data_IF_985412247032
#
_entry.id   IF_985412247032
#
_cell.length_a   1.000
_cell.length_b   1.000
_cell.length_c   1.000
_cell.angle_alpha   90.00
_cell.angle_beta   90.00
_cell.angle_gamma   90.00
#
_symmetry.space_group_name_H-M   'P 1'
#
loop_
_entity.id
_entity.type
_entity.pdbx_description
1 polymer ?
#
# COMPACT_ATOMS: atom_id res chain seq x y z
N UNK A 1 5.60 -1.45 -4.87
CA UNK A 1 7.05 -1.63 -5.37
C UNK A 1 7.02 -3.28 -6.10
N UNK A 2 7.52 -3.53 -6.95
CA UNK A 2 7.82 -4.83 -7.63
C UNK A 2 7.92 -5.77 -6.85
N UNK A 3 7.43 -6.65 -6.62
CA UNK A 3 8.02 -7.79 -5.66
C UNK A 3 8.28 -8.90 -6.41
N UNK A 4 9.21 -9.79 -7.23
CA UNK A 4 9.63 -10.64 -8.37
C UNK A 4 8.96 -11.95 -7.86
N UNK A 5 8.44 -11.89 -6.72
CA UNK A 5 8.06 -13.55 -6.26
C UNK A 5 6.14 -13.38 -6.11
N UNK A 6 5.96 -12.13 -6.04
CA UNK A 6 4.30 -12.23 -5.76
C UNK A 6 3.86 -12.73 -7.48
N UNK A 7 2.77 -13.09 -6.74
CA UNK A 7 1.73 -14.23 -7.83
C UNK A 7 1.11 -15.31 -7.15
N UNK A 8 0.62 -16.25 -7.94
CA UNK A 8 -0.26 -17.52 -7.12
C UNK A 8 0.37 -18.55 -6.66
N UNK A 9 -0.58 -19.18 -5.66
CA UNK A 9 0.18 -20.72 -5.47
C UNK A 9 -0.31 -21.89 -6.31
N UNK A 10 -0.05 -22.88 -6.51
CA UNK A 10 -1.01 -24.16 -7.41
C UNK A 10 -2.17 -23.97 -6.36
N UNK A 11 -2.12 -24.00 -4.96
CA UNK A 11 -3.34 -23.42 -4.26
C UNK A 11 -4.19 -22.71 -4.47
N UNK A 12 -4.18 -21.96 -4.94
CA UNK A 12 -4.86 -20.72 -4.94
C UNK A 12 -4.79 -19.52 -4.47
N UNK A 13 -3.75 -19.50 -3.09
CA UNK A 13 -3.20 -18.39 -2.47
C UNK A 13 -2.37 -18.04 -3.02
N UNK A 14 -2.17 -16.06 -2.24
CA UNK A 14 -1.42 -15.35 -2.39
C UNK A 14 -0.06 -15.92 -1.72
N UNK A 15 0.77 -15.37 -3.14
CA UNK A 15 2.40 -15.81 -2.54
C UNK A 15 2.96 -14.25 -2.66
N UNK A 16 4.07 -14.19 -1.47
CA UNK A 16 4.93 -12.99 -1.60
C UNK A 16 6.46 -13.48 -1.52
N UNK A 17 7.23 -12.69 -1.95
CA UNK A 17 8.80 -12.60 -1.66
C UNK A 17 9.05 -12.10 0.17
N UNK A 18 7.74 -11.79 0.88
CA UNK A 18 8.36 -11.45 1.85
C UNK A 18 8.50 -12.37 2.88
N UNK A 19 10.01 -12.17 4.02
CA UNK A 19 10.53 -13.14 4.54
C UNK A 19 11.31 -12.70 5.85
N UNK A 20 11.27 -12.64 7.24
CA UNK A 20 12.51 -12.61 7.90
C UNK A 20 13.31 -12.69 7.15
N UNK A 21 13.80 -13.78 6.68
CA UNK A 21 15.17 -14.36 6.14
C UNK A 21 15.52 -13.90 4.88
N UNK A 22 15.20 -12.63 4.43
CA UNK A 22 15.44 -12.20 2.81
C UNK A 22 15.69 -10.26 3.49
N UNK A 23 14.99 -10.27 4.93
CA UNK A 23 15.82 -9.26 5.21
C UNK A 23 17.66 -8.91 5.15
N UNK A 24 18.10 -7.55 4.49
CA UNK A 24 19.44 -7.76 3.99
C UNK A 24 19.89 -7.26 5.63
N UNK A 25 21.25 -7.74 5.67
CA UNK A 25 21.91 -7.65 6.77
C UNK A 25 21.93 -6.15 7.27
N UNK A 26 22.36 -5.05 6.26
CA UNK A 26 22.77 -3.54 6.32
C UNK A 26 21.73 -3.12 6.63
N UNK A 27 20.24 -3.70 7.03
CA UNK A 27 18.60 -3.15 7.65
C UNK A 27 18.64 -3.28 9.12
N UNK A 28 19.44 -4.61 9.60
CA UNK A 28 19.30 -5.37 10.53
C UNK A 28 18.98 -4.24 11.83
N UNK A 29 20.20 -3.51 12.25
CA UNK A 29 20.23 -2.65 12.98
C UNK A 29 19.13 -1.07 13.05
N UNK A 30 18.45 -0.91 11.97
CA UNK A 30 17.45 -0.11 11.65
C UNK A 30 16.01 -0.69 12.44
N UNK A 31 16.07 -2.38 12.02
CA UNK A 31 14.79 -2.92 12.91
C UNK A 31 14.95 -3.46 14.31
N UNK A 32 16.46 -3.86 14.39
CA UNK A 32 16.44 -3.67 15.76
C UNK A 32 16.78 -2.76 16.77
N UNK A 33 16.98 -1.69 16.05
CA UNK A 33 16.72 -0.56 16.74
C UNK A 33 15.41 -0.13 17.38
N UNK A 34 13.90 -0.11 16.40
CA UNK A 34 12.74 0.03 16.29
C UNK A 34 12.49 -1.08 16.97
N UNK A 35 12.73 -1.95 17.43
CA UNK A 35 12.41 -3.29 18.01
C UNK A 35 12.62 -2.79 19.90
N UNK A 36 13.90 -2.56 19.93
CA UNK A 36 14.10 -2.08 21.14
C UNK A 36 13.05 -1.15 21.61
N UNK A 37 12.85 0.00 20.78
CA UNK A 37 12.38 0.95 21.05
C UNK A 37 10.68 1.14 21.28
N UNK A 38 10.09 0.22 20.61
CA UNK A 38 8.48 -0.27 20.66
C UNK A 38 8.28 -0.39 22.13
N UNK A 39 9.33 -1.54 22.93
CA UNK A 39 9.11 -2.16 24.18
C UNK A 39 7.99 -3.18 24.00
N UNK A 40 7.83 -3.97 25.73
CA UNK A 40 7.21 -4.63 25.76
C UNK A 40 5.41 -4.37 25.75
N UNK A 41 4.87 -5.02 24.96
CA UNK A 41 3.62 -4.46 24.94
C UNK A 41 3.13 -4.25 23.07
N UNK A 42 4.00 -3.78 22.53
CA UNK A 42 3.65 -3.80 21.03
C UNK A 42 4.05 -4.50 19.95
N UNK A 43 3.31 -5.03 18.94
CA UNK A 43 3.76 -5.95 17.96
C UNK A 43 4.11 -4.94 16.80
N UNK A 44 5.43 -5.44 16.30
CA UNK A 44 5.97 -4.90 15.23
C UNK A 44 6.14 -5.68 14.14
N UNK A 45 5.70 -5.11 12.96
CA UNK A 45 5.76 -5.68 11.34
C UNK A 45 7.19 -4.62 10.85
N UNK A 46 7.86 -5.63 9.66
CA UNK A 46 8.23 -4.67 8.52
C UNK A 46 7.58 -5.30 7.50
N UNK A 47 7.37 -4.36 6.35
CA UNK A 47 7.09 -4.85 5.08
C UNK A 47 7.91 -4.27 4.21
N UNK A 48 7.54 -3.96 2.74
CA UNK A 48 7.89 -3.46 1.59
C UNK A 48 9.12 -3.58 1.20
N UNK A 49 10.03 -3.11 1.15
CA UNK A 49 11.63 -3.68 -0.16
C UNK A 49 11.88 -4.18 0.96
N UNK A 50 12.38 -3.62 2.87
CA UNK A 50 13.08 -4.47 3.42
C UNK A 50 13.04 -5.62 3.50
N UNK A 51 11.67 -5.91 3.66
CA UNK A 51 10.86 -7.34 3.79
C UNK A 51 10.80 -8.16 2.64
N UNK A 52 11.07 -7.54 1.50
CA UNK A 52 11.17 -8.48 0.30
C UNK A 52 12.62 -8.45 -0.39
N UNK A 53 13.75 -8.27 0.68
CA UNK A 53 14.78 -8.18 0.03
C UNK A 53 15.65 -7.52 -0.77
N UNK A 54 14.69 -6.64 -1.31
CA UNK A 54 14.51 -5.88 -2.59
C UNK A 54 15.34 -4.35 -1.97
N UNK A 55 15.42 -4.11 -0.86
CA UNK A 55 15.81 -2.43 -0.18
C UNK A 55 17.30 -1.84 -0.70
N UNK A 56 17.66 -0.86 -0.95
CA UNK A 56 18.69 -0.73 -1.50
C UNK A 56 19.12 0.84 -0.31
N UNK A 57 20.47 0.32 -0.10
CA UNK A 57 21.24 1.41 0.92
C UNK A 57 20.82 3.02 0.55
N UNK A 58 20.79 3.81 1.33
CA UNK A 58 20.36 5.32 1.02
C UNK A 58 19.05 5.20 0.59
N UNK A 59 18.95 4.82 -0.10
CA UNK A 59 17.41 4.85 -1.44
C UNK A 59 16.50 4.51 -1.09
N UNK A 60 16.37 3.04 -0.11
CA UNK A 60 15.01 2.65 0.33
C UNK A 60 14.55 3.04 1.53
N UNK A 61 13.08 3.28 1.79
CA UNK A 61 12.24 3.52 3.02
C UNK A 61 12.21 2.20 3.68
N UNK A 62 12.32 2.20 5.34
CA UNK A 62 12.28 1.59 5.88
C UNK A 62 10.93 1.35 6.41
N UNK A 63 10.20 0.01 5.82
CA UNK A 63 8.32 0.85 6.69
C UNK A 63 7.88 -0.50 7.28
N UNK A 64 7.66 0.45 8.42
CA UNK A 64 7.15 -0.48 9.93
C UNK A 64 5.47 -0.31 10.16
N UNK A 65 4.99 -1.32 10.54
CA UNK A 65 3.59 -1.28 11.13
C UNK A 65 3.84 -1.95 12.62
N UNK A 66 2.83 -1.09 13.17
CA UNK A 66 2.75 -1.31 14.88
C UNK A 66 1.68 -1.29 15.29
N UNK A 67 1.29 -2.08 16.28
CA UNK A 67 0.02 -2.12 17.01
C UNK A 67 0.11 -2.24 18.50
N UNK A 68 -0.58 -1.61 19.26
CA UNK A 68 -0.51 -1.32 20.66
C UNK A 68 0.80 0.06 21.02
N UNK A 69 1.29 0.50 19.98
CA UNK A 69 2.44 2.08 19.85
C UNK A 69 1.16 2.85 19.50
N UNK A 70 0.81 4.00 20.43
CA UNK A 70 -0.06 5.01 19.93
C UNK A 70 0.61 6.12 18.88
N UNK A 71 0.10 6.67 18.07
CA UNK A 71 0.48 7.35 16.33
C UNK A 71 1.38 8.41 16.91
N UNK A 72 0.81 8.80 18.02
CA UNK A 72 2.13 9.95 18.19
C UNK A 72 3.95 9.46 18.55
N UNK A 73 3.43 8.32 19.26
CA UNK A 73 5.06 7.56 19.55
C UNK A 73 5.29 7.14 18.56
N UNK A 74 4.51 6.64 17.73
CA UNK A 74 4.99 5.63 16.31
C UNK A 74 5.94 7.02 15.33
N UNK A 75 5.18 7.92 15.49
CA UNK A 75 5.52 9.57 14.45
C UNK A 75 6.60 9.61 15.12
N UNK A 76 6.92 9.98 16.67
CA UNK A 76 8.18 10.50 16.63
C UNK A 76 9.31 9.60 16.73
N UNK A 77 8.97 8.36 16.86
CA UNK A 77 10.15 7.01 16.98
C UNK A 77 10.79 7.27 15.26
N UNK A 78 9.31 7.13 14.26
CA UNK A 78 9.99 7.52 13.07
C UNK A 78 10.80 8.37 12.88
N UNK A 79 10.71 9.31 13.13
CA UNK A 79 11.45 10.63 13.21
C UNK A 79 13.26 10.94 13.84
N UNK A 80 13.02 10.06 14.64
CA UNK A 80 13.94 9.88 15.14
C UNK A 80 14.85 8.85 14.82
N UNK A 81 14.41 7.44 14.54
CA UNK A 81 15.19 6.52 13.34
C UNK A 81 15.58 6.86 12.07
N UNK A 82 14.81 7.73 11.35
CA UNK A 82 15.20 8.21 10.41
C UNK A 82 16.36 9.42 10.12
N UNK A 83 16.64 10.06 11.49
CA UNK A 83 17.65 11.20 11.69
C UNK A 83 18.95 10.18 12.06
N UNK A 84 18.44 9.06 12.83
CA UNK A 84 20.02 8.36 13.04
C UNK A 84 20.38 7.30 11.95
N UNK A 85 19.88 6.88 11.34
CA UNK A 85 19.60 6.06 10.16
C UNK A 85 19.54 6.39 8.61
N UNK A 86 19.73 7.67 8.49
CA UNK A 86 19.99 8.17 7.00
C UNK A 86 21.27 7.74 6.26
N UNK A 87 22.02 7.05 6.71
CA UNK A 87 23.25 6.65 5.88
C UNK A 87 22.76 5.59 5.37
N UNK A 88 21.70 4.44 6.38
CA UNK A 88 21.42 3.42 5.47
C UNK A 88 19.96 3.37 4.59
N UNK A 89 19.09 4.00 5.26
CA UNK A 89 18.17 4.36 4.58
C UNK A 89 17.38 5.73 4.04
N UNK A 90 16.40 5.95 3.55
CA UNK A 90 16.04 7.14 3.08
C UNK A 90 14.99 7.79 3.92
N UNK A 91 14.16 6.79 4.67
CA UNK A 91 13.25 7.20 5.94
C UNK A 91 13.09 6.27 6.71
N UNK A 92 12.54 6.11 7.88
CA UNK A 92 11.96 5.05 8.58
C UNK A 92 10.43 5.55 8.46
N UNK A 93 9.48 4.67 8.05
CA UNK A 93 8.06 5.06 8.14
C UNK A 93 7.39 3.97 9.39
N UNK A 94 6.59 4.62 10.39
CA UNK A 94 5.86 3.60 11.37
C UNK A 94 4.42 3.52 11.21
N UNK A 95 3.62 2.89 10.78
CA UNK A 95 1.96 3.53 10.58
C UNK A 95 1.69 2.61 12.28
N UNK A 96 0.69 3.42 12.44
CA UNK A 96 0.26 3.07 13.91
C UNK A 96 -0.75 2.17 13.35
N UNK A 97 -1.46 0.97 13.45
CA UNK A 97 -2.34 0.27 13.17
C UNK A 97 -3.61 0.18 14.25
N UNK A 98 -4.63 0.10 14.06
CA UNK A 98 -6.13 0.05 15.09
C UNK A 98 -5.89 -1.51 15.48
N UNK A 99 -5.71 -2.57 16.19
CA UNK A 99 -5.67 -3.91 15.73
C UNK A 99 -7.64 -4.59 16.05
N UNK A 100 -8.47 -3.64 16.62
CA UNK A 100 -9.80 -3.77 16.60
C UNK A 100 -10.09 -3.72 14.73
N UNK A 101 -9.22 -3.13 14.04
CA UNK A 101 -9.92 -3.29 12.53
C UNK A 101 -8.95 -4.36 11.86
N UNK A 102 -8.50 -5.16 13.02
CA UNK A 102 -8.47 -6.92 12.15
C UNK A 102 -9.51 -7.55 12.65
N UNK A 103 -10.88 -7.59 13.48
CA UNK A 103 -11.53 -8.42 13.69
C UNK A 103 -12.76 -8.53 12.60
N UNK A 104 -13.55 -9.30 12.28
CA UNK A 104 -15.17 -9.13 12.04
C UNK A 104 -14.57 -9.66 10.35
N UNK A 105 -15.29 -9.67 10.13
CA UNK A 105 -15.68 -10.21 8.22
C UNK A 105 -15.86 -9.25 7.22
N UNK A 106 -16.56 -7.72 7.86
CA UNK A 106 -16.18 -7.08 6.68
C UNK A 106 -15.04 -6.37 6.34
N UNK A 107 -14.83 -5.91 4.77
CA UNK A 107 -13.49 -6.03 3.70
C UNK A 107 -12.06 -5.71 4.90
N UNK A 108 -12.97 -4.43 5.10
CA UNK A 108 -11.51 -3.93 5.92
C UNK A 108 -10.55 -4.35 6.69
N UNK A 109 -11.05 -5.16 7.53
CA UNK A 109 -10.63 -6.47 8.69
C UNK A 109 -10.48 -7.55 7.92
N UNK A 110 -10.85 -8.27 6.63
CA UNK A 110 -10.43 -9.35 5.41
C UNK A 110 -8.74 -8.64 4.79
N UNK A 111 -9.11 -7.67 4.11
CA UNK A 111 -7.81 -6.89 3.68
C UNK A 111 -6.58 -6.66 4.71
N UNK A 112 -6.94 -6.09 6.05
CA UNK A 112 -6.13 -6.46 6.90
C UNK A 112 -5.24 -7.30 7.28
N UNK A 113 -5.96 -8.28 7.46
CA UNK A 113 -5.36 -9.82 7.60
C UNK A 113 -4.58 -10.23 6.56
N UNK A 114 -4.98 -9.90 5.00
CA UNK A 114 -4.52 -10.47 3.84
C UNK A 114 -3.04 -9.71 3.99
N UNK A 115 -3.07 -8.42 4.30
CA UNK A 115 -1.84 -7.80 4.37
C UNK A 115 -0.84 -7.93 5.47
N UNK A 116 -1.40 -8.61 6.68
CA UNK A 116 -0.60 -9.35 7.71
C UNK A 116 -0.05 -10.14 7.15
N UNK A 117 -0.91 -11.28 6.75
CA UNK A 117 0.05 -12.38 6.63
C UNK A 117 0.87 -12.77 5.06
N UNK A 118 0.51 -11.89 4.52
CA UNK A 118 1.01 -12.41 2.88
C UNK A 118 2.52 -11.08 2.85
N UNK A 119 2.07 -9.74 3.29
CA UNK A 119 2.96 -8.79 2.77
C UNK A 119 3.90 -8.08 4.17
N UNK A 120 3.61 -8.59 5.60
CA UNK A 120 4.07 -8.35 6.77
C UNK A 120 5.56 -9.71 7.11
N UNK A 121 6.66 -9.46 7.89
CA UNK A 121 7.18 -9.81 8.50
C UNK A 121 7.23 -9.53 10.07
N UNK A 122 6.92 -10.29 11.02
CA UNK A 122 6.37 -10.34 12.52
C UNK A 122 8.09 -9.71 12.33
N UNK A 123 8.39 -8.73 13.42
CA UNK A 123 9.65 -8.56 14.09
C UNK A 123 9.49 -8.86 15.79
N UNK A 124 8.40 -8.18 16.27
CA UNK A 124 8.21 -8.91 18.03
C UNK A 124 6.63 -8.61 18.19
N UNK A 125 6.42 -8.88 19.42
CA UNK A 125 4.94 -9.08 19.62
C UNK A 125 4.16 -10.13 19.26
N UNK A 126 2.86 -10.46 19.69
CA UNK A 126 2.41 -11.36 19.86
C UNK A 126 1.69 -11.26 17.96
N UNK A 127 1.06 -12.90 17.85
CA UNK A 127 0.23 -12.74 16.31
C UNK A 127 -0.61 -12.56 16.52
N UNK A 128 -1.04 -11.43 15.21
CA UNK A 128 -2.15 -10.62 15.83
C UNK A 128 -3.31 -11.14 14.83
N UNK A 129 -2.67 -11.83 13.16
CA UNK A 129 -3.21 -12.83 12.74
C UNK A 129 -3.62 -14.07 13.12
N UNK A 130 -4.69 -14.46 13.66
CA UNK A 130 -5.03 -15.81 13.86
C UNK A 130 -5.13 -16.33 13.09
N UNK A 131 -5.33 -16.29 11.48
CA UNK A 131 -5.57 -17.11 10.40
C UNK A 131 -4.45 -18.58 10.34
N UNK A 132 -4.95 -19.89 10.42
CA UNK A 132 -4.74 -20.87 10.37
C UNK A 132 -4.26 -21.25 8.77
N UNK A 133 -4.56 -20.19 7.49
CA UNK A 133 -4.11 -20.78 6.12
C UNK A 133 -3.97 -19.56 5.46
N UNK A 134 -3.16 -19.50 4.53
CA UNK A 134 -3.20 -18.54 3.38
C UNK A 134 -4.48 -18.17 2.61
N UNK A 135 -4.71 -16.55 2.71
CA UNK A 135 -5.69 -15.76 2.19
C UNK A 135 -5.63 -16.04 0.32
N UNK A 136 -6.95 -16.91 -0.12
CA UNK A 136 -6.92 -17.00 -1.61
C UNK A 136 -6.72 -15.56 -2.28
N UNK A 137 -6.06 -15.63 -3.64
CA UNK A 137 -5.93 -14.71 -4.83
C UNK A 137 -7.25 -14.28 -5.33
N UNK A 138 -8.36 -13.98 -4.46
CA UNK A 138 -9.67 -13.67 -5.04
C UNK A 138 -10.60 -12.28 -5.35
N UNK A 139 -11.04 -11.69 -5.64
CA UNK A 139 -11.65 -10.16 -5.44
C UNK A 139 -12.19 -9.98 -4.22
N UNK A 140 -12.58 -11.20 -3.34
CA UNK A 140 -12.02 -10.68 -1.93
C UNK A 140 -11.23 -9.76 -1.56
N UNK A 141 -10.00 -10.69 -1.57
CA UNK A 141 -8.49 -9.77 -1.34
C UNK A 141 -8.63 -8.79 -2.09
N UNK A 142 -8.69 -8.85 -3.74
CA UNK A 142 -8.75 -7.48 -3.81
C UNK A 142 -9.72 -6.24 -3.34
N UNK A 143 -11.14 -6.31 -3.23
CA UNK A 143 -11.84 -5.95 -2.48
C UNK A 143 -11.43 -5.29 -0.74
N UNK A 144 -10.87 -6.17 -0.21
CA UNK A 144 -10.04 -5.89 1.02
C UNK A 144 -9.00 -4.61 0.91
N UNK A 145 -7.95 -4.83 -0.17
CA UNK A 145 -7.28 -3.78 -0.31
C UNK A 145 -8.52 -2.91 -0.96
N UNK A 146 -9.04 -2.50 -1.61
CA UNK A 146 -9.17 -1.43 -2.49
C UNK A 146 -11.00 -1.01 -2.71
N UNK A 147 -11.28 -1.83 -1.82
CA UNK A 147 -13.12 -1.38 -2.03
C UNK A 147 -13.64 -0.19 -1.82
N UNK A 148 -12.49 0.63 -0.61
CA UNK A 148 -13.04 1.70 -0.57
C UNK A 148 -12.56 3.35 -1.42
N UNK A 149 -11.92 2.35 -2.72
CA UNK A 149 -11.57 3.56 -3.45
C UNK A 149 -13.00 5.00 -4.26
N UNK A 150 -14.08 4.47 -3.89
CA UNK A 150 -15.31 5.62 -3.94
C UNK A 150 -15.09 6.24 -3.33
N UNK A 151 -14.81 6.01 -1.67
CA UNK A 151 -14.88 6.89 -0.72
C UNK A 151 -13.37 7.98 -0.65
N UNK A 152 -12.50 6.95 -0.92
CA UNK A 152 -11.43 8.19 -1.43
C UNK A 152 -11.94 8.70 -2.55
N UNK A 153 -12.32 8.77 -3.27
CA UNK A 153 -12.53 9.53 -4.50
C UNK A 153 -13.16 10.91 -4.19
N UNK A 154 -14.55 10.91 -3.21
CA UNK A 154 -15.21 11.34 -2.49
C UNK A 154 -14.31 12.56 -1.93
N UNK A 155 -13.28 11.81 -1.01
CA UNK A 155 -12.73 12.75 0.07
C UNK A 155 -11.42 13.56 -0.86
N UNK A 156 -11.11 13.40 -1.80
CA UNK A 156 -10.46 13.86 -2.76
C UNK A 156 -11.17 15.02 -3.21
N UNK A 157 -11.79 14.86 -3.89
CA UNK A 157 -12.92 15.92 -4.17
C UNK A 157 -13.31 17.06 -3.39
N UNK A 158 -13.77 16.60 -2.09
CA UNK A 158 -14.01 17.26 -1.10
C UNK A 158 -12.72 18.02 -0.46
N UNK A 159 -11.78 17.48 -0.47
CA UNK A 159 -9.75 18.02 0.36
C UNK A 159 -10.14 19.23 -1.30
N UNK A 160 -9.92 18.75 -2.22
CA UNK A 160 -9.56 19.85 -3.57
C UNK A 160 -10.56 21.41 -3.37
N UNK A 161 -11.92 21.05 -3.04
CA UNK A 161 -12.76 22.25 -3.13
C UNK A 161 -12.78 22.90 -1.39
N UNK A 162 -12.24 21.97 -0.50
CA UNK A 162 -11.91 22.44 0.81
C UNK A 162 -10.78 23.34 0.37
N UNK A 163 -9.51 23.13 -0.49
CA UNK A 163 -8.38 24.23 -0.79
C UNK A 163 -7.23 23.44 -0.47
N UNK A 164 -7.16 22.23 -0.46
CA UNK A 164 -5.59 21.18 -0.22
C UNK A 164 -5.15 21.58 -1.18
N UNK A 165 -3.76 21.57 -0.92
CA UNK A 165 -2.81 21.49 -1.53
C UNK A 165 -2.90 20.53 -2.98
N UNK A 166 -3.31 20.85 -4.05
CA UNK A 166 -3.56 20.04 -5.56
C UNK A 166 -2.05 19.18 -5.54
N UNK A 167 -1.19 19.36 -5.96
CA UNK A 167 -0.02 18.18 -5.95
C UNK A 167 -0.03 16.76 -4.68
N UNK A 168 -0.29 17.18 -3.71
CA UNK A 168 -0.09 15.97 -2.62
C UNK A 168 -1.66 15.58 -2.14
N UNK A 169 -2.85 15.88 -3.27
CA UNK A 169 -4.15 14.95 -3.06
C UNK A 169 -3.69 14.56 -4.71
N UNK A 170 -3.17 14.90 -5.56
CA UNK A 170 -2.82 14.21 -6.73
C UNK A 170 -1.85 12.98 -6.40
N UNK A 171 -0.94 13.34 -5.58
CA UNK A 171 0.14 12.23 -5.35
C UNK A 171 -0.97 10.90 -4.62
N UNK A 172 -2.05 11.22 -3.33
CA UNK A 172 -2.60 10.42 -2.64
C UNK A 172 -3.72 9.55 -3.39
N UNK A 173 -4.01 10.08 -4.32
CA UNK A 173 -4.83 10.16 -5.35
C UNK A 173 -4.61 8.74 -6.45
N UNK A 174 -3.03 9.22 -6.90
CA UNK A 174 -2.43 8.29 -7.87
C UNK A 174 -2.22 6.83 -7.41
N UNK A 175 -1.59 6.90 -6.02
CA UNK A 175 -1.20 6.02 -5.48
C UNK A 175 -2.26 4.66 -4.89
N UNK A 176 -3.59 5.68 -4.39
CA UNK A 176 -4.61 4.72 -4.46
C UNK A 176 -5.23 3.93 -5.70
N UNK A 177 -5.56 4.41 -5.81
CA UNK A 177 -6.08 4.30 -7.57
C UNK A 177 -4.99 3.40 -8.50
N UNK A 178 -4.15 3.47 -8.33
CA UNK A 178 -3.38 2.57 -8.99
C UNK A 178 -3.41 1.31 -8.57
N UNK A 179 -3.30 1.30 -7.17
CA UNK A 179 -3.22 0.07 -6.10
C UNK A 179 -4.87 -0.44 -6.97
N UNK A 180 -6.03 0.35 -6.71
CA UNK A 180 -7.08 -0.33 -7.33
C UNK A 180 -6.67 -1.12 -8.58
N UNK A 181 -6.09 -0.83 -9.23
CA UNK A 181 -5.60 -1.05 -10.55
C UNK A 181 -5.05 -2.35 -10.96
N UNK A 182 -4.04 -2.77 -9.64
CA UNK A 182 -3.71 -3.40 -9.36
C UNK A 182 -4.51 -4.51 -9.14
N UNK A 183 -5.41 -4.27 -8.02
CA UNK A 183 -6.52 -5.61 -7.85
C UNK A 183 -7.70 -6.09 -8.94
N UNK A 184 -7.97 -4.80 -9.76
CA UNK A 184 -8.53 -5.15 -11.26
C UNK A 184 -7.47 -5.81 -12.17
N UNK A 185 -6.48 -5.92 -12.14
CA UNK A 185 -5.48 -6.52 -12.84
C UNK A 185 -5.37 -8.31 -12.03
N UNK A 186 -5.16 -8.33 -11.19
CA UNK A 186 -5.22 -9.35 -10.15
C UNK A 186 -6.09 -10.37 -10.44
N UNK A 187 -7.49 -9.96 -10.53
CA UNK A 187 -8.90 -10.55 -10.52
C UNK A 187 -9.33 -10.88 -12.40
N UNK A 188 -8.74 -9.89 -12.91
CA UNK A 188 -9.05 -10.18 -14.78
C UNK A 188 -8.45 -10.85 -15.06
N UNK A 189 -7.22 -11.00 -14.99
CA UNK A 189 -5.89 -12.27 -15.44
C UNK A 189 -6.01 -13.34 -14.88
N UNK A 190 -6.43 -13.65 -13.79
CA UNK A 190 -6.67 -14.68 -12.67
C UNK A 190 -5.23 -15.03 -12.11
N UNK A 191 -4.57 -13.85 -12.00
CA UNK A 191 -3.04 -13.78 -11.19
C UNK A 191 -3.17 -12.94 -9.96
N UNK A 192 -2.11 -12.27 -9.56
CA UNK A 192 -1.96 -11.70 -8.29
C UNK A 192 -0.53 -10.59 -8.17
N UNK A 193 -0.99 -9.25 -8.44
CA UNK A 193 -0.09 -8.25 -8.43
C UNK A 193 -0.46 -7.07 -7.74
N UNK A 194 0.37 -6.62 -6.74
CA UNK A 194 0.62 -4.65 -6.06
C UNK A 194 1.52 -4.32 -7.00
N UNK A 195 1.94 -4.52 -8.04
CA UNK A 195 2.90 -3.51 -9.07
C UNK A 195 1.92 -2.54 -9.74
N UNK A 196 1.85 -1.24 -9.37
CA UNK A 196 1.04 -0.28 -10.19
C UNK A 196 1.31 0.52 -11.31
N UNK A 197 2.84 -0.32 -11.76
CA UNK A 197 3.16 0.56 -12.94
C UNK A 197 3.17 -0.84 -14.16
N UNK A 198 2.99 -2.62 -13.61
CA UNK A 198 2.73 -3.26 -14.41
C UNK A 198 1.19 -3.29 -14.81
N UNK A 199 0.44 -2.83 -13.18
CA UNK A 199 -0.98 -3.03 -13.50
C UNK A 199 -1.25 -1.87 -14.29
N UNK A 200 -0.93 -0.36 -14.35
CA UNK A 200 -1.14 0.44 -15.35
C UNK A 200 -1.03 0.07 -16.79
N UNK A 201 0.26 -0.27 -16.93
CA UNK A 201 0.56 -1.16 -18.30
C UNK A 201 -0.49 -1.79 -19.49
N UNK A 202 -0.85 -2.78 -18.16
CA UNK A 202 -1.83 -4.18 -18.68
C UNK A 202 -3.03 -3.86 -18.72
N UNK A 203 -3.36 -2.96 -17.73
CA UNK A 203 -4.96 -2.33 -17.81
C UNK A 203 -5.46 -0.96 -18.78
N UNK A 204 -4.03 -0.64 -19.54
CA UNK A 204 -4.18 0.59 -19.95
C UNK A 204 -4.35 -0.33 -21.73
N UNK A 205 -4.42 -2.02 -21.86
CA UNK A 205 -4.63 -2.25 -23.10
C UNK A 205 -6.01 -3.09 -22.56
N UNK A 206 -6.41 -3.55 -21.43
CA UNK A 206 -7.98 -3.85 -21.06
C UNK A 206 -8.90 -2.44 -21.21
N UNK A 207 -8.31 -1.57 -20.89
CA UNK A 207 -9.45 0.04 -21.18
C UNK A 207 -8.82 0.84 -21.81
N UNK A 208 -8.46 0.99 -23.09
CA UNK A 208 -7.94 1.60 -23.91
C UNK A 208 -7.95 3.16 -23.49
N UNK A 209 -9.18 3.80 -22.99
CA UNK A 209 -9.93 5.28 -22.88
C UNK A 209 -9.01 5.23 -21.67
N UNK A 210 -8.63 4.71 -20.75
CA UNK A 210 -8.23 4.94 -19.18
C UNK A 210 -6.89 4.92 -19.55
N UNK A 211 -5.57 4.74 -20.78
CA UNK A 211 -4.63 4.31 -20.43
C UNK A 211 -3.92 5.93 -20.14
N UNK A 212 -4.32 6.94 -21.11
CA UNK A 212 -3.60 8.06 -20.91
C UNK A 212 -3.77 8.69 -19.27
N UNK A 213 -4.61 8.58 -19.01
CA UNK A 213 -4.49 8.72 -17.07
C UNK A 213 -3.71 8.08 -16.79
N UNK A 214 -3.96 6.81 -16.83
CA UNK A 214 -3.05 5.87 -15.95
C UNK A 214 -1.91 5.97 -16.27
N UNK A 215 -0.96 6.65 -17.07
CA UNK A 215 0.11 7.02 -17.36
C UNK A 215 0.59 8.14 -16.97
N UNK A 216 -0.55 9.41 -16.51
CA UNK A 216 -0.69 10.02 -15.98
C UNK A 216 -0.49 10.38 -14.39
N UNK A 217 -1.36 9.34 -13.71
CA UNK A 217 -1.13 9.12 -12.36
C UNK A 217 -0.13 8.27 -11.84
N UNK A 218 0.81 7.70 -12.76
CA UNK A 218 1.86 7.11 -12.66
C UNK A 218 2.92 8.23 -12.25
N UNK A 219 3.01 9.48 -13.18
CA UNK A 219 3.82 10.42 -13.58
C UNK A 219 3.69 11.26 -11.49
N UNK A 220 2.28 11.04 -11.40
CA UNK A 220 2.35 11.93 -10.00
C UNK A 220 2.59 10.84 -8.92
N UNK A 221 2.65 9.19 -8.42
CA UNK A 221 2.45 8.70 -7.43
C UNK A 221 4.14 8.69 -6.62
N UNK A 222 4.90 9.29 -7.63
CA UNK A 222 6.47 9.22 -7.16
C UNK A 222 6.82 10.42 -6.51
N UNK A 223 7.50 10.92 -5.54
CA UNK A 223 7.76 12.11 -5.34
C UNK A 223 9.39 12.40 -6.23
N UNK A 224 8.69 13.87 -6.21
CA UNK A 224 9.59 14.34 -7.77
C UNK A 224 10.08 13.88 -8.57
N UNK A 225 9.11 12.99 -8.85
CA UNK A 225 8.92 12.59 -10.86
C UNK A 225 8.11 13.55 -11.38
N UNK A 226 7.36 14.62 -10.72
CA UNK A 226 6.56 15.36 -11.62
C UNK A 226 6.64 16.82 -10.54
N UNK A 227 6.73 18.02 -11.60
CA UNK A 227 6.83 19.00 -11.22
C UNK A 227 5.59 19.97 -10.38
N UNK A 228 5.57 20.61 -9.34
CA UNK A 228 4.32 21.10 -8.34
C UNK A 228 3.25 22.17 -9.24
N UNK A 229 3.80 22.45 -10.42
CA UNK A 229 3.07 22.93 -11.12
C UNK A 229 2.38 22.32 -12.52
N UNK A 230 2.97 20.91 -12.91
CA UNK A 230 2.00 20.07 -13.84
C UNK A 230 1.02 19.70 -12.92
N UNK A 231 0.61 19.37 -11.01
CA UNK A 231 -0.50 19.36 -10.94
C UNK A 231 -0.99 19.84 -10.65
N UNK A 232 -1.70 20.92 -11.43
CA UNK A 232 -2.74 21.94 -10.71
C UNK A 232 -4.61 21.06 -10.16
N UNK A 233 -4.96 22.31 -9.42
CA UNK A 233 -6.17 21.81 -9.29
C UNK A 233 -7.31 21.38 -10.41
N UNK A 234 -7.44 21.94 -11.31
CA UNK A 234 -8.11 21.31 -12.89
C UNK A 234 -7.45 20.03 -13.59
N UNK A 235 -5.86 20.11 -13.04
CA UNK A 235 -5.65 18.85 -13.67
C UNK A 235 -6.00 17.61 -12.57
N UNK A 236 -5.55 17.60 -11.15
CA UNK A 236 -6.55 16.99 -10.35
C UNK A 236 -8.22 16.26 -10.46
N UNK A 237 -8.79 17.48 -10.52
CA UNK A 237 -9.94 17.56 -10.87
C UNK A 237 -10.30 16.51 -12.22
N UNK A 238 -10.32 16.95 -12.97
CA UNK A 238 -10.24 16.52 -14.68
C UNK A 238 -10.08 14.75 -14.49
N UNK A 239 -8.67 14.37 -13.76
CA UNK A 239 -8.83 13.07 -13.38
C UNK A 239 -9.55 12.17 -12.64
N UNK A 240 -10.16 12.89 -11.72
CA UNK A 240 -10.47 12.81 -10.38
C UNK A 240 -12.05 12.28 -11.23
N UNK A 241 -12.69 13.15 -12.21
CA UNK A 241 -13.45 12.75 -12.94
C UNK A 241 -13.48 11.87 -14.17
N UNK A 242 -12.55 11.87 -14.97
CA UNK A 242 -12.06 10.89 -15.90
C UNK A 242 -11.87 9.24 -15.29
N UNK A 243 -10.51 9.33 -15.51
CA UNK A 243 -9.49 8.14 -14.76
C UNK A 243 -10.17 7.64 -13.51
N UNK A 244 -9.95 8.23 -12.55
CA UNK A 244 -10.21 7.95 -11.40
C UNK A 244 -11.57 7.07 -11.32
N UNK A 245 -12.86 8.13 -11.86
CA UNK A 245 -14.00 7.88 -12.00
C UNK A 245 -14.71 6.48 -12.94
N UNK A 246 -13.63 6.06 -13.73
CA UNK A 246 -13.66 5.03 -14.69
C UNK A 246 -13.22 3.89 -13.54
N UNK A 247 -12.51 3.89 -13.32
CA UNK A 247 -11.34 2.89 -12.25
C UNK A 247 -12.52 2.37 -11.11
N UNK A 248 -13.04 3.60 -10.56
CA UNK A 248 -14.30 3.23 -9.43
C UNK A 248 -15.18 2.62 -10.34
N UNK A 249 -15.79 3.02 -11.20
CA UNK A 249 -16.74 2.23 -12.04
C UNK A 249 -16.53 0.54 -12.34
N UNK A 250 -15.11 0.68 -13.03
CA UNK A 250 -15.04 -0.73 -13.01
C UNK A 250 -14.35 -1.51 -11.74
N UNK A 251 -13.95 -1.01 -10.92
CA UNK A 251 -13.82 -1.59 -9.71
C UNK A 251 -15.31 -1.74 -9.13
N UNK A 252 -16.41 -1.39 -8.81
CA UNK A 252 -17.48 -1.61 -8.67
C UNK A 252 -17.83 -2.70 -9.40
N UNK A 253 -17.93 -2.74 -10.85
CA UNK A 253 -18.54 -4.08 -11.53
C UNK A 253 -17.96 -5.15 -11.59
N UNK A 254 -16.76 -5.14 -10.92
CA UNK A 254 -16.04 -6.52 -11.14
C UNK A 254 -15.54 -7.08 -10.28
N UNK A 255 -15.13 -6.37 -8.91
CA UNK A 255 -14.79 -6.52 -8.04
C UNK A 255 -15.88 -6.62 -6.57
N UNK A 256 -16.84 -5.07 -6.37
CA UNK A 256 -17.42 -4.51 -5.87
C UNK A 256 -16.67 -3.66 -4.60
N UNK A 257 -17.55 -2.63 -4.04
CA UNK A 257 -16.66 -1.92 -3.42
C UNK A 257 -16.97 -2.44 -1.86
N UNK A 258 -16.67 -1.71 -1.29
CA UNK A 258 -17.09 -1.60 0.67
C UNK A 258 -18.26 -1.15 0.61
N UNK A 259 -19.21 -2.21 1.65
CA UNK A 259 -20.56 -1.76 2.44
C UNK A 259 -20.43 -0.17 2.84
N UNK A 260 -20.90 0.93 2.76
CA UNK A 260 -21.01 2.00 3.59
C UNK A 260 -21.51 2.08 4.67
#
# INVERSE_FOLDING_TARGET
>A
MADPLEGITPEGTIRTGVSSARVPDAFRPVLDAAVAAVGAGATLYVYGSVATGQARLGRSDVDLLSFGLPAGDATDLAAELSDRFLDICRSVDIAAGLGEGLVGEHDEAYGGRVFLRHYCARLCGPELDRSTHDFPADARAARGFNGDIAQHARRWRSDLDAGAEPAEVGRRMSRKTLLAVAGLVSVHDQDWTTDRARAAARWSVVEPILGVGLTRLLSWAEPGATSSADVSRSAVGHELDGTVGGIVEQFAERIGLWDG
#
